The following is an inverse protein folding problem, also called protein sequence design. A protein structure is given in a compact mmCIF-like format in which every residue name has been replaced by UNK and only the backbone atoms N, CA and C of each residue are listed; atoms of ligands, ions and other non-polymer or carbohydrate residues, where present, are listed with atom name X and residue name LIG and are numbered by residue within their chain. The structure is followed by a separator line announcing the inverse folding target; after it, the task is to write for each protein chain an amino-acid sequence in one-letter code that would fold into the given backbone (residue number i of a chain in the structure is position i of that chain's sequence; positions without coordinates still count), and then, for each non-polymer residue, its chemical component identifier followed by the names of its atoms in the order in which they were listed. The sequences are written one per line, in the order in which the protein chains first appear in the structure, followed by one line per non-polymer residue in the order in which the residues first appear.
data_IF_818276896220
#
_entry.id   IF_818276896220
#
_cell.length_a   1.000
_cell.length_b   1.000
_cell.length_c   1.000
_cell.angle_alpha   90.00
_cell.angle_beta   90.00
_cell.angle_gamma   90.00
#
_symmetry.space_group_name_H-M   'P 1'
#
loop_
_entity.id
_entity.type
_entity.pdbx_description
1 polymer ?
#
# COMPACT_ATOMS: atom_id res chain seq x y z
N UNK A 1 -31.50 -7.83 -4.09
CA UNK A 1 -31.22 -8.25 -3.27
C UNK A 1 -29.46 -7.76 -2.54
N UNK A 2 -29.89 -7.96 -1.06
CA UNK A 2 -28.77 -7.22 -0.21
C UNK A 2 -28.55 -7.95 0.73
N UNK A 3 -26.91 -8.45 -0.06
CA UNK A 3 -26.01 -9.14 0.67
C UNK A 3 -24.90 -8.82 0.46
N UNK A 4 -24.23 -7.77 0.33
CA UNK A 4 -22.80 -7.51 -0.12
C UNK A 4 -21.63 -7.78 1.30
N UNK A 5 -22.07 -9.26 2.19
CA UNK A 5 -21.42 -9.57 3.15
C UNK A 5 -20.10 -10.26 2.98
N UNK A 6 -19.62 -9.89 1.52
CA UNK A 6 -18.22 -10.02 1.32
C UNK A 6 -17.53 -9.47 2.59
N UNK A 7 -17.09 -10.35 4.16
CA UNK A 7 -16.77 -10.06 4.66
C UNK A 7 -15.11 -9.20 3.55
N UNK A 8 -14.94 -8.31 4.30
CA UNK A 8 -13.74 -7.31 3.54
C UNK A 8 -12.30 -8.17 4.47
N UNK A 9 -12.02 -9.10 3.51
CA UNK A 9 -11.00 -10.35 3.91
C UNK A 9 -9.95 -9.44 4.22
N UNK A 10 -9.64 -9.82 6.04
CA UNK A 10 -8.20 -9.57 6.23
C UNK A 10 -6.97 -10.01 5.88
N UNK A 11 -6.02 -9.66 6.00
CA UNK A 11 -5.20 -10.45 6.09
C UNK A 11 -4.06 -10.26 7.17
N UNK A 12 -3.27 -11.34 7.76
CA UNK A 12 -2.45 -11.62 8.68
C UNK A 12 -0.86 -11.11 8.66
N UNK A 13 -0.01 -11.13 9.42
CA UNK A 13 1.48 -10.40 8.49
C UNK A 13 2.21 -11.47 7.53
N UNK A 14 2.47 -12.86 7.56
CA UNK A 14 2.57 -13.27 6.91
C UNK A 14 1.93 -13.35 5.33
N UNK A 15 0.21 -12.89 5.50
CA UNK A 15 -0.53 -13.03 4.33
C UNK A 15 -0.35 -11.65 3.29
N UNK A 16 0.05 -10.38 4.27
CA UNK A 16 0.12 -9.52 3.83
C UNK A 16 1.04 -9.25 3.11
N UNK A 17 2.20 -9.72 3.44
CA UNK A 17 3.57 -10.00 2.76
C UNK A 17 3.15 -10.34 1.14
N UNK A 18 2.98 -11.95 1.04
CA UNK A 18 2.47 -12.06 -0.02
C UNK A 18 1.57 -11.55 -1.06
N UNK A 19 0.88 -10.56 -0.63
CA UNK A 19 -0.44 -9.89 -1.03
C UNK A 19 0.50 -8.08 -1.98
N UNK A 20 1.72 -7.94 -0.60
CA UNK A 20 2.27 -7.01 -1.30
C UNK A 20 3.36 -7.52 -2.42
N UNK A 21 3.97 -8.65 -2.02
CA UNK A 21 4.73 -9.07 -3.36
C UNK A 21 4.15 -9.50 -4.79
N UNK A 22 2.55 -9.82 -4.47
CA UNK A 22 2.18 -10.06 -5.72
C UNK A 22 1.51 -8.80 -6.50
N UNK A 23 1.56 -8.01 -5.89
CA UNK A 23 1.06 -6.22 -6.41
C UNK A 23 2.42 -5.65 -7.02
N UNK A 24 3.48 -5.97 -6.60
CA UNK A 24 4.92 -5.26 -7.03
C UNK A 24 4.98 -6.55 -8.51
N UNK A 25 4.83 -7.62 -8.15
CA UNK A 25 4.68 -8.16 -9.22
C UNK A 25 4.19 -7.97 -10.49
N UNK A 26 3.00 -7.96 -10.08
CA UNK A 26 1.94 -7.69 -11.11
C UNK A 26 2.24 -6.32 -11.76
N UNK A 27 2.83 -5.26 -11.35
CA UNK A 27 3.22 -4.26 -12.60
C UNK A 27 4.21 -4.50 -13.63
N UNK A 28 5.08 -5.63 -13.56
CA UNK A 28 6.31 -6.20 -14.25
C UNK A 28 6.35 -7.37 -14.93
N UNK A 29 5.52 -8.18 -13.93
CA UNK A 29 5.56 -9.82 -14.71
C UNK A 29 3.71 -10.49 -14.30
N UNK A 30 2.77 -10.07 -14.90
CA UNK A 30 1.22 -9.65 -14.56
C UNK A 30 1.09 -11.83 -14.65
N UNK A 31 1.44 -12.40 -15.48
CA UNK A 31 1.49 -13.33 -15.25
C UNK A 31 1.94 -14.58 -14.39
N UNK A 32 3.15 -14.31 -13.82
CA UNK A 32 3.75 -14.66 -12.95
C UNK A 32 2.61 -14.08 -11.45
N UNK A 33 2.74 -13.20 -11.57
CA UNK A 33 1.92 -13.10 -9.91
C UNK A 33 0.25 -13.80 -10.06
N UNK A 34 0.01 -13.90 -11.50
CA UNK A 34 -1.53 -14.56 -11.18
C UNK A 34 -0.74 -16.33 -10.84
N UNK A 35 0.29 -16.70 -11.84
CA UNK A 35 0.72 -18.08 -11.16
C UNK A 35 1.07 -18.30 -9.67
N UNK A 36 1.74 -17.32 -9.16
CA UNK A 36 1.95 -17.12 -7.76
C UNK A 36 1.01 -16.89 -7.14
N UNK A 37 -0.40 -16.38 -7.55
CA UNK A 37 -1.45 -16.22 -6.71
C UNK A 37 -1.97 -17.42 -6.79
N UNK A 38 -2.29 -18.07 -7.82
CA UNK A 38 -3.11 -19.79 -8.06
C UNK A 38 -2.13 -20.80 -6.94
N UNK A 39 -0.58 -20.29 -7.17
CA UNK A 39 -0.02 -21.39 -6.05
C UNK A 39 -0.35 -21.33 -4.21
N UNK A 40 -0.56 -19.68 -3.60
CA UNK A 40 -0.71 -19.63 -2.57
C UNK A 40 -2.59 -19.81 -2.19
N UNK A 41 -3.28 -20.21 -3.47
CA UNK A 41 -4.39 -20.59 -2.82
C UNK A 41 -4.49 -21.80 -2.90
N UNK A 42 -3.85 -23.07 -3.93
CA UNK A 42 -3.67 -24.10 -3.85
C UNK A 42 -2.81 -24.40 -2.92
N UNK A 43 -2.29 -24.28 -1.82
CA UNK A 43 -1.53 -23.86 -0.87
C UNK A 43 -2.19 -23.87 0.14
N UNK A 44 -2.93 -23.66 0.04
CA UNK A 44 -4.48 -22.87 1.26
C UNK A 44 -3.60 -21.23 2.45
N UNK A 45 -3.04 -21.37 1.41
CA UNK A 45 -2.58 -19.95 2.63
C UNK A 45 -3.06 -18.59 2.12
N UNK A 46 -4.02 -19.03 1.23
CA UNK A 46 -5.11 -17.96 1.27
C UNK A 46 -7.01 -18.70 0.86
N UNK A 47 -7.77 -18.03 1.41
CA UNK A 47 -9.23 -18.60 1.37
C UNK A 47 -9.71 -18.04 -0.22
N UNK A 48 -10.92 -18.75 -0.43
CA UNK A 48 -11.62 -18.39 -1.51
C UNK A 48 -11.62 -16.85 -1.49
N UNK A 49 -12.06 -16.15 -0.66
CA UNK A 49 -12.50 -14.73 -0.71
C UNK A 49 -11.38 -14.14 -0.39
N UNK A 50 -10.22 -14.41 0.18
CA UNK A 50 -9.15 -13.55 0.08
C UNK A 50 -8.48 -13.73 -1.34
N UNK A 51 -8.18 -14.74 -2.07
CA UNK A 51 -8.01 -15.23 -3.27
C UNK A 51 -8.66 -14.21 -4.68
N UNK A 52 -10.17 -13.98 -4.43
CA UNK A 52 -11.14 -13.13 -4.72
C UNK A 52 -10.82 -11.43 -5.08
N UNK A 53 -10.17 -11.25 -3.32
CA UNK A 53 -10.00 -9.87 -3.40
C UNK A 53 -8.55 -9.25 -3.64
N UNK A 54 -7.55 -10.18 -3.60
CA UNK A 54 -6.68 -10.26 -4.53
C UNK A 54 -6.43 -9.42 -6.02
N UNK A 55 -7.66 -10.50 -6.75
CA UNK A 55 -7.86 -10.71 -8.60
C UNK A 55 -8.72 -9.43 -8.25
N UNK A 56 -9.09 -8.98 -7.20
CA UNK A 56 -9.74 -6.89 -7.27
C UNK A 56 -8.93 -6.23 -7.53
N UNK A 57 -7.80 -6.46 -6.33
CA UNK A 57 -6.79 -5.15 -6.33
C UNK A 57 -6.06 -5.45 -7.56
N UNK A 58 -5.91 -6.54 -8.37
CA UNK A 58 -5.24 -6.46 -9.59
C UNK A 58 -5.73 -5.52 -10.39
N UNK A 59 -7.05 -4.70 -10.63
CA UNK A 59 -7.78 -4.09 -11.27
C UNK A 59 -7.73 -2.74 -10.66
N UNK A 60 -7.16 -2.25 -9.56
CA UNK A 60 -7.42 -1.18 -9.24
C UNK A 60 -6.40 -0.10 -9.51
N UNK A 61 -6.89 0.98 -8.96
CA UNK A 61 -5.37 1.96 -9.27
C UNK A 61 -4.78 2.49 -8.36
N UNK A 62 -3.10 2.27 -7.93
CA UNK A 62 -2.40 2.13 -6.80
C UNK A 62 -2.95 2.71 -5.83
N UNK A 63 -3.41 4.58 -5.56
CA UNK A 63 -3.88 5.12 -4.83
C UNK A 63 -5.18 4.14 -3.87
N UNK A 64 -6.12 4.05 -4.70
CA UNK A 64 -7.22 3.05 -4.28
C UNK A 64 -6.66 1.34 -3.55
N UNK A 65 -5.75 1.08 -4.33
CA UNK A 65 -5.14 -0.46 -3.28
C UNK A 65 -4.27 0.20 -1.86
N UNK A 66 -3.81 1.15 -1.66
CA UNK A 66 -3.10 1.32 -0.84
C UNK A 66 -4.24 1.65 0.35
N UNK A 67 -5.31 2.17 0.09
CA UNK A 67 -6.64 2.85 1.10
C UNK A 67 -7.32 1.19 1.24
N UNK A 68 -7.31 0.53 0.35
CA UNK A 68 -7.78 -0.96 0.78
C UNK A 68 -7.05 -2.19 1.40
N UNK A 69 -5.63 -1.84 0.99
CA UNK A 69 -4.51 -2.76 2.20
C UNK A 69 -4.70 -2.40 2.94
N UNK A 70 -4.59 -1.24 3.88
CA UNK A 70 -4.75 -0.59 5.20
C UNK A 70 -6.14 -0.68 5.45
N UNK A 71 -6.97 -1.00 5.01
CA UNK A 71 -8.45 -1.46 5.77
C UNK A 71 -8.30 -3.28 5.62
N UNK A 72 -7.56 -4.15 4.96
CA UNK A 72 -7.34 -5.38 5.21
C UNK A 72 -6.23 -6.26 5.84
N UNK A 73 -5.74 -4.72 6.85
CA UNK A 73 -4.60 -5.47 7.89
C UNK A 73 -5.93 -6.10 9.19
N UNK A 74 -5.15 -7.49 8.95
CA UNK A 74 -6.02 -8.32 10.66
C UNK A 74 -5.66 -8.03 11.78
N UNK A 75 -4.17 -8.09 11.43
CA UNK A 75 -3.55 -7.30 12.88
C UNK A 75 -2.45 -6.26 13.55
N UNK A 76 -1.51 -6.05 14.28
CA UNK A 76 -0.97 -5.31 13.99
C UNK A 76 0.74 -5.82 13.12
N UNK A 77 0.87 -7.18 12.92
CA UNK A 77 1.98 -7.60 12.25
C UNK A 77 1.50 -7.41 11.21
N UNK A 78 0.38 -7.47 10.12
CA UNK A 78 -0.19 -7.10 9.03
C UNK A 78 0.12 -5.32 8.82
N UNK A 79 -0.60 -4.69 9.56
CA UNK A 79 0.18 -2.95 10.18
C UNK A 79 1.45 -2.80 9.52
N UNK A 80 2.08 -3.55 10.53
CA UNK A 80 3.77 -3.19 10.49
C UNK A 80 4.14 -4.03 9.30
N UNK A 81 4.27 -4.95 8.80
CA UNK A 81 4.00 -5.47 7.44
C UNK A 81 3.96 -4.57 6.15
N UNK A 82 2.84 -4.25 6.33
CA UNK A 82 2.40 -2.76 5.21
C UNK A 82 3.03 -2.17 5.55
N UNK A 83 3.54 -1.51 6.55
CA UNK A 83 4.55 -0.19 7.16
C UNK A 83 5.47 -0.29 6.50
N UNK A 84 6.47 -1.31 6.72
CA UNK A 84 7.64 -1.78 6.51
C UNK A 84 7.89 -2.32 4.93
N UNK A 85 7.63 -2.25 3.97
CA UNK A 85 7.48 -2.68 2.66
C UNK A 85 6.55 -1.86 2.11
N UNK A 86 5.81 -1.06 2.13
CA UNK A 86 4.94 0.26 1.71
C UNK A 86 5.90 1.17 1.69
N UNK A 87 6.42 1.80 3.25
CA UNK A 87 7.07 2.71 3.56
C UNK A 87 7.65 3.54 2.07
N UNK A 88 8.30 2.91 1.04
CA UNK A 88 8.67 3.48 0.06
C UNK A 88 8.27 4.38 -0.85
N UNK A 89 6.82 4.63 -0.77
CA UNK A 89 6.41 5.55 -1.82
C UNK A 89 5.69 7.00 -0.80
N UNK A 90 5.08 6.29 0.28
CA UNK A 90 4.61 8.01 0.70
C UNK A 90 5.95 8.82 0.80
N UNK A 91 6.91 8.65 0.60
CA UNK A 91 8.36 9.37 0.50
C UNK A 91 8.07 10.54 -0.46
N UNK A 92 7.25 10.66 -1.64
CA UNK A 92 7.20 11.16 -2.96
C UNK A 92 6.14 12.29 -2.23
N UNK A 93 5.72 11.98 -1.31
CA UNK A 93 4.19 13.29 -0.84
C UNK A 93 4.97 14.42 -0.14
N UNK A 94 5.71 13.83 1.28
CA UNK A 94 6.49 14.70 1.59
C UNK A 94 7.61 15.90 1.20
N UNK A 95 7.90 15.24 0.06
CA UNK A 95 8.77 16.70 -0.23
C UNK A 95 8.53 17.82 -1.31
N UNK A 96 7.25 17.86 -1.44
CA UNK A 96 6.56 18.83 -2.74
C UNK A 96 6.16 19.28 -1.65
N UNK A 97 6.22 20.09 -0.26
CA UNK A 97 5.59 20.67 0.31
C UNK A 97 6.76 21.41 1.18
N UNK A 98 7.56 21.01 1.21
CA UNK A 98 8.98 21.40 1.78
C UNK A 98 9.77 22.72 1.27
N UNK A 99 8.67 23.87 1.55
CA UNK A 99 8.65 24.93 0.49
C UNK A 99 10.35 25.73 1.43
N UNK A 100 11.33 25.88 1.07
CA UNK A 100 11.92 27.09 1.35
C UNK A 100 11.86 27.43 2.19
N UNK A 101 11.28 27.93 3.57
CA UNK A 101 11.14 28.85 4.36
C UNK A 101 12.68 29.76 4.20
N UNK A 102 12.93 30.33 3.08
CA UNK A 102 14.07 31.29 3.20
C UNK A 102 13.77 32.25 3.95
N UNK A 103 14.37 32.47 5.41
CA UNK A 103 14.04 33.50 6.31
C UNK A 103 15.21 34.25 5.48
N UNK A 104 14.20 35.55 5.42
CA UNK A 104 14.23 37.20 4.95
C UNK A 104 15.43 37.62 6.89
N UNK A 105 16.76 37.20 6.58
CA UNK A 105 16.76 38.06 7.69
C UNK A 105 17.27 39.04 7.77
N UNK A 106 16.74 39.93 9.08
CA UNK A 106 16.89 41.44 8.82
C UNK A 106 18.26 41.70 8.49
N UNK A 107 18.42 42.78 7.49
CA UNK A 107 19.40 43.94 7.38
C UNK A 107 18.77 45.18 8.06
N UNK A 108 18.95 45.30 9.45
CA UNK A 108 19.27 46.91 10.37
C UNK A 108 20.46 46.86 10.04
N UNK A 109 20.59 47.88 8.49
CA UNK A 109 21.98 48.47 8.92
C UNK A 109 21.34 50.39 8.24
N UNK A 110 21.61 51.36 9.62
CA UNK A 110 21.73 52.52 9.69
C UNK A 110 22.49 53.32 8.65
N UNK A 111 22.07 54.10 8.05
CA UNK A 111 22.95 55.11 7.45
C UNK A 111 22.15 56.13 6.37
N UNK A 112 21.90 57.24 7.02
CA UNK A 112 22.25 58.59 6.11
C UNK A 112 21.53 59.64 7.45
N UNK A 113 22.24 60.23 7.79
CA UNK A 113 23.06 61.78 7.67
C UNK A 113 21.71 62.93 7.78
#
# INVERSE_FOLDING_TARGET
MTSDDFASPVFDGPQMRHVIELLELMDFAPHEARRQLDRLARERVLTAAQRASIEHLFTRPLHEVDRLLRAACADDEARDTLREERVHEARGIYLVDARPARAARGASAAQAA
#
